data_IF_114175591918
#
_entry.id   IF_114175591918
#
_cell.length_a   1.000
_cell.length_b   1.000
_cell.length_c   1.000
_cell.angle_alpha   90.00
_cell.angle_beta   90.00
_cell.angle_gamma   90.00
#
_symmetry.space_group_name_H-M   'P 1'
#
loop_
_entity.id
_entity.type
_entity.pdbx_description
1 polymer ?
#
# COMPACT_ATOMS: atom_id res chain seq x y z
N UNK A 1 44.41 -50.08 -25.22
CA UNK A 1 45.00 -50.71 -23.67
C UNK A 1 45.50 -52.20 -24.21
N UNK A 2 45.39 -53.18 -24.76
CA UNK A 2 45.65 -54.19 -25.33
C UNK A 2 46.93 -53.96 -26.79
N UNK A 3 45.89 -53.06 -27.85
CA UNK A 3 46.58 -52.83 -28.49
C UNK A 3 47.57 -51.90 -28.36
N UNK A 4 47.57 -50.57 -27.47
CA UNK A 4 49.01 -50.26 -27.36
C UNK A 4 50.12 -50.80 -26.57
N UNK A 5 49.75 -51.97 -25.75
CA UNK A 5 50.57 -53.08 -25.31
C UNK A 5 51.43 -53.73 -26.40
N UNK A 6 50.63 -54.13 -27.21
CA UNK A 6 51.19 -55.17 -28.30
C UNK A 6 52.14 -54.45 -29.31
N UNK A 7 51.77 -53.29 -29.36
CA UNK A 7 52.13 -52.20 -30.45
C UNK A 7 53.52 -51.86 -29.75
N UNK A 8 53.59 -51.23 -29.02
CA UNK A 8 54.64 -50.18 -28.16
C UNK A 8 55.56 -51.50 -26.93
N UNK A 9 54.70 -52.85 -27.03
CA UNK A 9 55.47 -53.44 -26.33
C UNK A 9 56.03 -53.16 -24.89
N UNK A 10 55.02 -52.67 -24.16
CA UNK A 10 55.68 -51.77 -23.00
C UNK A 10 54.23 -52.38 -22.47
N UNK A 11 54.15 -52.69 -21.05
CA UNK A 11 52.74 -52.92 -20.22
C UNK A 11 52.90 -52.11 -19.17
N UNK A 12 53.61 -50.93 -19.12
CA UNK A 12 53.69 -50.13 -18.52
C UNK A 12 52.61 -49.12 -19.11
N UNK A 13 52.63 -48.95 -20.37
CA UNK A 13 51.80 -47.75 -21.34
C UNK A 13 50.23 -48.37 -21.30
N UNK A 14 50.30 -49.82 -21.41
CA UNK A 14 49.09 -50.47 -21.19
C UNK A 14 48.11 -50.03 -20.40
N UNK A 15 49.00 -50.12 -19.02
CA UNK A 15 48.12 -50.03 -17.73
C UNK A 15 47.77 -48.76 -17.70
N UNK A 16 48.58 -47.82 -18.00
CA UNK A 16 48.41 -46.05 -17.90
C UNK A 16 47.04 -45.67 -18.62
N UNK A 17 47.16 -46.10 -20.15
CA UNK A 17 46.18 -46.12 -20.80
C UNK A 17 44.76 -46.50 -20.80
N UNK A 18 44.76 -47.55 -19.41
CA UNK A 18 43.59 -48.44 -19.13
C UNK A 18 43.13 -47.36 -17.76
N UNK A 19 43.86 -47.01 -17.24
CA UNK A 19 43.79 -46.13 -15.89
C UNK A 19 43.20 -44.73 -16.37
N UNK A 20 43.52 -44.41 -17.43
CA UNK A 20 43.06 -43.46 -17.89
C UNK A 20 41.78 -43.06 -18.78
N UNK A 21 41.48 -44.19 -19.34
CA UNK A 21 40.43 -44.48 -19.82
C UNK A 21 39.27 -44.69 -18.54
N UNK A 22 39.52 -45.52 -17.68
CA UNK A 22 38.64 -45.53 -16.47
C UNK A 22 38.03 -44.61 -15.76
N UNK A 23 39.11 -43.50 -15.64
CA UNK A 23 38.94 -42.26 -14.86
C UNK A 23 38.20 -41.07 -15.78
N UNK A 24 38.35 -41.04 -17.30
CA UNK A 24 37.76 -40.73 -18.36
C UNK A 24 36.11 -41.11 -18.13
N UNK A 25 36.14 -42.39 -18.58
CA UNK A 25 34.56 -42.93 -18.40
C UNK A 25 33.81 -42.86 -17.10
N UNK A 26 34.61 -42.62 -16.16
CA UNK A 26 34.01 -42.25 -14.72
C UNK A 26 33.52 -40.94 -14.44
N UNK A 27 34.50 -39.73 -14.66
CA UNK A 27 34.49 -38.60 -14.85
C UNK A 27 33.13 -38.40 -16.05
N UNK A 28 33.37 -38.57 -17.28
CA UNK A 28 32.09 -38.83 -18.20
C UNK A 28 30.88 -38.94 -17.33
N UNK A 29 30.79 -40.04 -16.60
CA UNK A 29 29.14 -40.49 -16.10
C UNK A 29 28.97 -39.55 -15.09
N UNK A 30 29.63 -38.77 -13.90
CA UNK A 30 29.47 -38.03 -13.57
C UNK A 30 29.18 -36.87 -13.69
N UNK A 31 30.47 -36.08 -15.15
CA UNK A 31 29.50 -34.83 -15.96
C UNK A 31 28.23 -34.96 -16.47
N UNK A 32 27.73 -36.55 -16.88
CA UNK A 32 26.49 -37.08 -17.57
C UNK A 32 25.22 -36.83 -16.46
N UNK A 33 25.85 -37.32 -15.27
CA UNK A 33 24.43 -37.07 -13.92
C UNK A 33 24.20 -35.80 -14.12
N UNK A 34 24.11 -34.51 -14.13
CA UNK A 34 23.39 -33.46 -14.25
C UNK A 34 22.49 -33.79 -15.63
N UNK A 35 22.06 -34.39 -15.84
CA UNK A 35 20.55 -34.57 -17.04
C UNK A 35 19.67 -33.65 -16.68
N UNK A 36 19.14 -33.70 -15.43
CA UNK A 36 18.05 -32.76 -14.81
C UNK A 36 18.04 -31.83 -15.07
N UNK A 37 17.33 -31.53 -16.24
CA UNK A 37 17.21 -29.53 -16.74
C UNK A 37 15.72 -29.25 -16.60
N UNK A 38 15.71 -28.06 -16.43
CA UNK A 38 14.30 -27.52 -16.55
C UNK A 38 13.83 -26.88 -17.70
N UNK A 39 14.57 -27.19 -18.78
CA UNK A 39 14.03 -27.00 -20.28
C UNK A 39 14.54 -25.35 -20.37
N UNK A 40 14.07 -24.84 -21.68
CA UNK A 40 14.49 -23.58 -22.05
C UNK A 40 13.21 -22.70 -21.48
N UNK A 41 14.08 -21.37 -21.13
CA UNK A 41 12.92 -20.43 -20.57
C UNK A 41 12.23 -19.30 -21.88
N UNK A 42 10.82 -19.77 -21.93
CA UNK A 42 10.20 -18.89 -22.54
C UNK A 42 9.11 -17.37 -22.65
N UNK A 43 10.27 -16.42 -22.54
CA UNK A 43 9.57 -15.32 -22.57
C UNK A 43 8.95 -14.73 -23.43
N UNK A 44 7.65 -14.15 -23.13
CA UNK A 44 6.53 -13.80 -24.28
C UNK A 44 6.92 -12.14 -24.81
N UNK A 45 7.77 -11.35 -23.85
CA UNK A 45 8.01 -10.17 -24.46
C UNK A 45 9.93 -9.29 -23.60
N UNK A 46 10.66 -10.05 -24.46
CA UNK A 46 11.92 -10.39 -24.20
C UNK A 46 12.72 -8.70 -24.74
N UNK A 47 12.15 -7.57 -24.80
CA UNK A 47 12.61 -6.58 -25.44
C UNK A 47 13.17 -5.90 -24.03
N UNK A 48 14.41 -5.09 -24.18
CA UNK A 48 14.92 -4.81 -22.79
C UNK A 48 15.61 -5.24 -21.79
N UNK A 49 15.49 -6.91 -22.15
CA UNK A 49 15.94 -7.67 -21.05
C UNK A 49 17.31 -8.57 -22.10
N UNK A 50 17.58 -8.74 -20.52
CA UNK A 50 19.08 -9.42 -20.88
C UNK A 50 18.86 -10.29 -19.68
N UNK A 51 19.88 -11.50 -20.02
CA UNK A 51 19.81 -12.95 -19.35
C UNK A 51 21.48 -12.95 -19.08
N UNK A 52 21.39 -12.94 -17.27
CA UNK A 52 22.83 -13.79 -17.08
C UNK A 52 22.56 -15.14 -16.31
N UNK A 53 23.56 -16.22 -16.86
CA UNK A 53 24.78 -16.06 -17.63
C UNK A 53 23.95 -15.83 -19.08
N UNK A 54 24.58 -15.28 -19.78
CA UNK A 54 24.05 -15.02 -21.30
C UNK A 54 24.47 -16.52 -22.22
N UNK A 55 25.54 -17.20 -21.62
CA UNK A 55 25.65 -18.84 -22.46
C UNK A 55 25.47 -20.40 -21.49
N UNK A 56 24.64 -20.04 -20.84
CA UNK A 56 24.05 -21.49 -20.35
C UNK A 56 23.85 -22.24 -21.16
N UNK A 57 24.09 -23.57 -21.79
CA UNK A 57 23.71 -24.41 -23.33
C UNK A 57 22.62 -25.24 -22.58
N UNK A 58 22.44 -25.80 -21.53
CA UNK A 58 21.06 -26.45 -21.12
C UNK A 58 21.35 -26.24 -19.42
N UNK A 59 20.26 -25.48 -19.12
CA UNK A 59 20.10 -24.81 -17.72
C UNK A 59 19.67 -26.19 -16.59
N UNK A 60 21.03 -26.97 -15.78
CA UNK A 60 20.98 -28.07 -14.94
C UNK A 60 20.73 -27.46 -13.89
N UNK A 61 20.01 -28.46 -13.30
CA UNK A 61 19.23 -28.75 -11.73
C UNK A 61 20.64 -27.98 -11.10
N UNK A 62 19.94 -26.61 -10.09
CA UNK A 62 20.95 -25.95 -9.20
C UNK A 62 21.31 -24.69 -10.05
N UNK A 63 21.11 -24.52 -11.48
CA UNK A 63 21.57 -23.23 -11.42
C UNK A 63 20.22 -22.12 -11.80
N UNK A 64 20.65 -21.00 -11.79
CA UNK A 64 20.17 -19.61 -11.64
C UNK A 64 20.53 -18.81 -13.04
N UNK A 65 18.81 -18.48 -13.57
CA UNK A 65 19.26 -17.19 -14.56
C UNK A 65 18.38 -16.24 -14.23
N UNK A 66 19.46 -14.95 -14.19
CA UNK A 66 18.41 -14.27 -13.92
C UNK A 66 18.68 -12.97 -15.08
N UNK A 67 17.25 -12.61 -14.75
CA UNK A 67 17.34 -11.63 -15.66
C UNK A 67 17.33 -10.13 -15.34
N UNK A 68 17.66 -9.24 -16.07
CA UNK A 68 17.64 -7.77 -15.77
C UNK A 68 17.21 -7.11 -16.84
N UNK A 69 16.65 -5.80 -17.05
CA UNK A 69 16.87 -5.12 -17.67
C UNK A 69 17.62 -3.82 -18.74
N UNK A 70 17.97 -3.26 -19.37
CA UNK A 70 18.48 -2.30 -19.97
C UNK A 70 18.56 -1.26 -18.60
N UNK A 71 19.92 -0.25 -18.31
CA UNK A 71 19.78 0.59 -17.34
C UNK A 71 17.99 1.89 -17.12
N UNK A 72 17.89 1.94 -18.91
CA UNK A 72 17.11 3.25 -19.26
C UNK A 72 15.65 2.31 -18.44
N UNK A 73 15.67 1.26 -18.50
CA UNK A 73 14.18 0.68 -17.93
C UNK A 73 14.53 0.34 -16.31
N UNK A 74 13.09 -0.28 -15.66
CA UNK A 74 13.07 -1.15 -14.20
C UNK A 74 12.97 -2.19 -14.73
N UNK A 75 13.22 -3.23 -13.87
CA UNK A 75 12.55 -4.82 -13.84
C UNK A 75 11.51 -4.77 -13.11
N UNK A 76 10.31 -5.49 -13.51
CA UNK A 76 9.29 -5.55 -12.59
C UNK A 76 9.00 -6.79 -12.60
N UNK A 77 8.03 -7.96 -12.03
CA UNK A 77 7.83 -9.05 -11.83
C UNK A 77 9.38 -9.85 -11.14
N UNK A 78 9.07 -11.23 -11.00
CA UNK A 78 10.34 -12.43 -10.93
C UNK A 78 11.07 -12.63 -11.66
N UNK A 79 12.77 -11.42 -11.27
CA UNK A 79 13.71 -11.84 -12.19
C UNK A 79 15.01 -12.50 -12.14
N UNK A 80 14.53 -13.73 -11.05
CA UNK A 80 15.30 -14.81 -10.49
C UNK A 80 14.81 -16.27 -10.95
N UNK A 81 15.25 -16.86 -11.93
CA UNK A 81 14.76 -18.21 -12.25
C UNK A 81 15.53 -19.29 -11.40
N UNK A 82 15.33 -20.57 -10.88
CA UNK A 82 16.22 -21.23 -10.62
C UNK A 82 15.43 -22.45 -10.68
N UNK A 83 16.45 -23.41 -11.24
CA UNK A 83 16.24 -24.59 -11.84
C UNK A 83 15.69 -25.86 -10.52
N UNK A 84 14.92 -26.15 -9.49
CA UNK A 84 14.90 -26.92 -8.49
C UNK A 84 14.24 -28.00 -8.76
N UNK A 85 14.16 -29.20 -8.01
CA UNK A 85 13.29 -30.31 -8.02
C UNK A 85 11.79 -30.31 -6.97
N UNK A 86 10.89 -30.26 -7.78
CA UNK A 86 9.89 -30.20 -7.40
C UNK A 86 8.86 -31.66 -7.39
N UNK A 87 8.67 -32.07 -5.86
CA UNK A 87 8.04 -33.23 -5.72
C UNK A 87 6.12 -33.13 -6.05
N UNK A 88 5.70 -34.16 -6.57
CA UNK A 88 4.72 -34.33 -6.34
C UNK A 88 3.99 -34.28 -4.88
N UNK A 89 2.70 -33.24 -4.70
CA UNK A 89 2.12 -33.54 -3.38
C UNK A 89 1.68 -34.88 -3.01
N UNK A 90 0.88 -35.37 -4.21
CA UNK A 90 -0.24 -36.79 -4.23
C UNK A 90 1.30 -38.18 -4.29
N UNK A 91 2.13 -37.93 -5.01
CA UNK A 91 2.95 -38.71 -4.68
C UNK A 91 4.42 -38.70 -5.08
N UNK A 92 5.04 -39.28 -3.74
CA UNK A 92 6.29 -38.45 -2.98
C UNK A 92 7.62 -39.34 -4.24
N UNK A 93 7.06 -40.03 -4.68
CA UNK A 93 7.90 -40.83 -5.75
C UNK A 93 8.24 -40.29 -7.21
N UNK A 94 7.50 -39.49 -7.55
CA UNK A 94 7.29 -38.60 -8.62
C UNK A 94 7.56 -37.37 -8.26
N UNK A 95 9.02 -36.80 -8.98
CA UNK A 95 9.75 -35.84 -9.05
C UNK A 95 9.63 -35.11 -10.16
N UNK A 96 9.97 -33.59 -10.43
CA UNK A 96 10.03 -33.15 -11.65
C UNK A 96 10.84 -32.02 -11.75
N UNK A 97 11.87 -31.62 -12.20
CA UNK A 97 12.33 -30.46 -12.66
C UNK A 97 11.99 -29.26 -13.28
N UNK A 98 11.41 -28.24 -12.43
CA UNK A 98 10.62 -27.01 -12.47
C UNK A 98 11.22 -25.62 -12.75
N UNK A 99 11.18 -24.50 -13.32
CA UNK A 99 11.26 -23.56 -12.57
C UNK A 99 11.00 -22.90 -11.39
N UNK A 100 11.24 -21.94 -10.60
CA UNK A 100 10.42 -21.31 -9.67
C UNK A 100 8.94 -20.65 -10.22
N UNK A 101 8.13 -21.00 -9.37
CA UNK A 101 6.91 -20.79 -9.62
C UNK A 101 6.87 -19.13 -9.54
N UNK A 102 6.43 -17.61 -10.55
CA UNK A 102 6.54 -16.44 -10.20
C UNK A 102 5.61 -15.83 -11.78
N UNK A 103 5.69 -14.50 -11.28
CA UNK A 103 5.51 -13.36 -12.51
C UNK A 103 6.54 -13.24 -13.75
N UNK A 104 6.24 -13.26 -14.74
CA UNK A 104 7.45 -13.37 -15.77
C UNK A 104 7.52 -11.50 -15.95
N UNK A 105 9.21 -11.79 -15.69
CA UNK A 105 9.65 -10.32 -15.56
C UNK A 105 9.58 -10.11 -16.76
N UNK A 106 9.38 -8.80 -16.86
CA UNK A 106 9.02 -7.27 -18.11
C UNK A 106 10.04 -5.77 -17.68
N UNK A 107 9.91 -5.48 -19.00
CA UNK A 107 10.67 -4.04 -18.95
C UNK A 107 10.17 -2.40 -18.77
N UNK A 108 10.19 -1.87 -18.02
CA UNK A 108 8.98 -0.92 -18.04
C UNK A 108 10.13 0.72 -18.47
N UNK A 109 10.10 1.13 -19.57
CA UNK A 109 10.83 2.59 -19.35
C UNK A 109 10.60 3.36 -18.13
N UNK A 110 11.99 4.22 -17.50
CA UNK A 110 11.64 4.60 -16.24
C UNK A 110 11.50 6.16 -16.63
N UNK A 111 11.21 6.84 -17.62
CA UNK A 111 10.69 8.40 -17.83
C UNK A 111 8.85 7.77 -17.73
N UNK A 112 8.57 6.89 -18.47
CA UNK A 112 7.47 6.48 -18.44
C UNK A 112 6.44 6.24 -17.29
N UNK A 113 7.69 5.74 -16.26
CA UNK A 113 7.13 5.51 -14.83
C UNK A 113 7.47 6.81 -13.71
N UNK A 114 8.26 7.93 -14.38
CA UNK A 114 7.76 8.68 -13.50
C UNK A 114 7.36 9.56 -13.96
N UNK A 115 6.49 9.71 -15.02
CA UNK A 115 5.48 10.41 -15.98
C UNK A 115 3.82 9.77 -14.84
N UNK A 116 3.72 8.71 -14.74
CA UNK A 116 2.84 7.85 -13.84
C UNK A 116 2.53 8.26 -12.67
N UNK A 117 4.11 8.25 -11.80
CA UNK A 117 4.11 9.24 -10.55
C UNK A 117 3.58 10.13 -10.48
N UNK A 118 3.99 11.28 -11.31
CA UNK A 118 3.79 12.91 -11.05
C UNK A 118 1.70 12.94 -11.98
N UNK A 119 1.49 11.89 -12.70
CA UNK A 119 -0.02 11.74 -12.92
C UNK A 119 -0.77 11.79 -11.95
N UNK A 120 -0.46 10.38 -11.14
CA UNK A 120 -1.46 9.83 -9.41
C UNK A 120 -1.18 10.92 -8.93
N UNK A 121 -0.04 11.58 -8.63
CA UNK A 121 0.18 12.58 -7.69
C UNK A 121 -0.82 13.78 -7.94
N UNK A 122 -0.94 14.12 -9.18
CA UNK A 122 -1.70 15.53 -9.91
C UNK A 122 -3.14 15.38 -9.63
N UNK A 123 -3.67 13.80 -10.12
CA UNK A 123 -5.21 13.47 -9.62
C UNK A 123 -5.29 13.12 -8.41
N UNK A 124 -4.88 12.62 -7.67
CA UNK A 124 -4.72 12.78 -6.07
C UNK A 124 -5.21 13.69 -5.19
N UNK A 125 -4.38 14.73 -6.23
CA UNK A 125 -4.58 16.09 -4.99
C UNK A 125 -6.16 16.50 -5.72
N UNK A 126 -6.23 16.26 -7.25
CA UNK A 126 -7.75 16.68 -7.83
C UNK A 126 -9.23 16.15 -6.88
N UNK A 127 -8.88 14.70 -6.82
CA UNK A 127 -9.47 14.09 -5.67
C UNK A 127 -9.81 14.19 -4.45
N UNK A 128 -8.95 14.88 -4.02
CA UNK A 128 -9.12 15.09 -2.36
C UNK A 128 -9.67 16.53 -2.93
N UNK A 129 -9.68 17.56 -3.38
CA UNK A 129 -10.20 19.00 -3.41
C UNK A 129 -11.58 18.64 -3.74
N UNK A 130 -12.09 17.91 -4.87
CA UNK A 130 -13.51 17.30 -5.39
C UNK A 130 -13.94 16.75 -4.38
N UNK A 131 -13.66 15.94 -3.46
CA UNK A 131 -14.15 15.49 -2.36
C UNK A 131 -14.69 16.45 -1.13
N UNK A 132 -13.72 17.37 -1.03
CA UNK A 132 -13.45 18.55 -0.15
C UNK A 132 -15.55 19.20 -0.63
N UNK A 133 -15.01 19.60 -1.83
CA UNK A 133 -16.15 20.85 -3.07
C UNK A 133 -17.58 19.57 -2.67
N UNK A 134 -17.87 18.35 -3.19
CA UNK A 134 -19.07 17.57 -2.68
C UNK A 134 -19.71 17.49 -1.25
N UNK A 135 -18.69 17.33 0.09
CA UNK A 135 -18.93 17.42 1.13
C UNK A 135 -19.71 18.60 1.48
N UNK A 136 -19.18 19.80 0.58
CA UNK A 136 -19.42 21.38 1.06
C UNK A 136 -20.85 21.54 0.98
N UNK A 137 -21.27 20.92 -0.73
CA UNK A 137 -22.12 21.20 -0.95
C UNK A 137 -23.79 19.92 -0.58
N UNK A 138 -23.09 18.70 -0.47
CA UNK A 138 -23.95 18.17 0.43
C UNK A 138 -24.93 18.99 1.69
N UNK A 139 -23.69 19.27 2.63
CA UNK A 139 -24.24 20.18 4.12
C UNK A 139 -24.91 21.12 3.39
N UNK A 140 -24.18 22.01 2.33
CA UNK A 140 -25.37 23.22 1.61
C UNK A 140 -26.56 22.53 1.14
N UNK A 141 -26.67 21.59 0.67
CA UNK A 141 -27.71 20.95 0.25
C UNK A 141 -28.93 20.86 1.27
N UNK A 142 -27.99 20.38 2.64
CA UNK A 142 -29.19 19.87 3.49
C UNK A 142 -29.79 21.54 3.96
N UNK A 143 -28.89 22.33 4.42
CA UNK A 143 -28.86 23.48 4.71
C UNK A 143 -29.91 24.55 4.51
N UNK A 144 -30.08 24.28 2.50
CA UNK A 144 -31.20 25.01 2.33
C UNK A 144 -31.93 24.47 2.03
N UNK A 145 -32.37 22.99 2.27
CA UNK A 145 -33.47 22.49 2.14
C UNK A 145 -34.21 22.68 3.74
N UNK A 146 -33.93 22.63 5.05
CA UNK A 146 -34.42 23.27 6.05
C UNK A 146 -34.54 24.72 6.15
N UNK A 147 -34.21 25.36 5.87
CA UNK A 147 -34.61 26.61 5.25
C UNK A 147 -35.82 26.84 4.26
N UNK A 148 -36.07 25.80 3.33
CA UNK A 148 -37.12 25.82 3.02
C UNK A 148 -38.40 25.33 3.87
N UNK A 149 -37.97 24.61 4.08
CA UNK A 149 -39.07 23.68 5.41
C UNK A 149 -39.71 25.10 6.44
N UNK A 150 -38.28 25.64 6.89
CA UNK A 150 -38.62 26.98 8.31
C UNK A 150 -39.51 28.16 7.06
N UNK A 151 -39.41 28.60 5.94
CA UNK A 151 -40.13 29.47 5.40
C UNK A 151 -41.47 29.30 4.63
N UNK A 152 -41.97 28.05 4.79
CA UNK A 152 -42.83 27.21 4.72
C UNK A 152 -43.76 27.23 5.53
N UNK A 153 -43.21 26.16 6.71
CA UNK A 153 -43.82 26.19 8.18
C UNK A 153 -44.35 27.87 8.61
N UNK A 154 -43.45 29.01 8.59
CA UNK A 154 -43.89 30.36 8.98
C UNK A 154 -44.85 30.81 8.11
N UNK A 155 -44.96 30.86 6.86
CA UNK A 155 -46.22 30.72 6.03
C UNK A 155 -47.40 30.69 6.68
N UNK A 156 -47.31 29.07 6.39
CA UNK A 156 -48.45 28.15 7.07
C UNK A 156 -48.86 28.20 8.38
N UNK A 157 -48.10 28.89 9.39
CA UNK A 157 -48.57 29.31 10.82
C UNK A 157 -49.14 30.62 10.78
N UNK A 158 -48.79 31.70 9.68
CA UNK A 158 -49.17 32.98 9.60
C UNK A 158 -50.50 32.89 8.88
N UNK A 159 -51.07 32.01 8.19
CA UNK A 159 -52.19 31.93 7.80
C UNK A 159 -52.48 31.07 8.32
N UNK A 160 -52.32 30.43 9.27
CA UNK A 160 -53.21 29.63 10.49
C UNK A 160 -53.59 30.83 11.56
N UNK A 161 -52.82 31.75 11.76
CA UNK A 161 -53.32 32.72 12.86
C UNK A 161 -53.95 33.97 12.47
N UNK A 162 -54.12 34.17 10.90
CA UNK A 162 -55.18 35.05 10.39
C UNK A 162 -56.53 34.06 10.40
N UNK A 163 -56.88 33.08 10.48
CA UNK A 163 -57.55 32.40 10.26
C UNK A 163 -58.61 32.60 12.05
N UNK A 164 -57.62 32.16 12.86
CA UNK A 164 -58.31 31.95 14.10
C UNK A 164 -58.48 33.52 14.53
N UNK A 165 -58.08 34.84 13.93
CA UNK A 165 -58.07 36.04 14.01
C UNK A 165 -59.68 36.35 13.39
N UNK A 166 -60.77 35.70 12.70
CA UNK A 166 -61.60 35.75 11.48
C UNK A 166 -62.69 34.69 12.77
N UNK A 167 -63.43 35.09 14.08
CA UNK A 167 -64.26 34.49 14.71
C UNK A 167 -65.52 35.55 15.16
N UNK A 168 -66.75 35.63 14.04
CA UNK A 168 -67.27 36.57 13.68
C UNK A 168 -68.20 36.31 15.26
N UNK A 169 -68.08 36.92 16.66
CA UNK A 169 -69.16 37.03 17.73
C UNK A 169 -70.43 37.60 17.28
N UNK A 170 -71.40 36.54 17.00
CA UNK A 170 -72.56 37.00 17.46
C UNK A 170 -73.12 37.70 18.48
N UNK A 171 -72.98 39.13 18.71
CA UNK A 171 -73.75 40.04 19.62
C UNK A 171 -75.21 39.37 19.60
N UNK A 172 -75.36 39.05 21.02
CA UNK A 172 -76.43 39.39 21.82
C UNK A 172 -76.78 39.95 23.00
N UNK A 173 -77.79 41.02 23.05
CA UNK A 173 -77.73 41.84 24.29
C UNK A 173 -78.39 40.89 25.30
N UNK A 174 -77.24 40.98 26.38
CA UNK A 174 -77.97 41.14 27.49
C UNK A 174 -77.30 42.28 28.70
N UNK A 175 -77.81 43.03 28.75
CA UNK A 175 -77.96 43.69 30.15
C UNK A 175 -77.61 43.12 31.77
N UNK A 176 -77.01 43.74 32.40
CA UNK A 176 -77.41 44.47 33.59
C UNK A 176 -76.10 44.38 34.63
N UNK A 177 -76.55 45.50 35.14
CA UNK A 177 -75.76 46.44 36.03
C UNK A 177 -75.40 45.29 37.36
N UNK A 178 -73.75 45.85 38.23
CA UNK A 178 -73.47 46.65 39.10
C UNK A 178 -72.43 46.53 40.00
N UNK A 179 -72.20 47.78 40.49
CA UNK A 179 -71.21 48.33 41.00
C UNK A 179 -69.96 47.68 41.71
N UNK A 180 -69.16 48.02 42.20
CA UNK A 180 -68.00 48.40 43.70
C UNK A 180 -67.60 46.59 44.01
N UNK A 181 -66.48 46.39 45.02
CA UNK A 181 -65.74 47.63 45.23
C UNK A 181 -64.54 46.41 45.71
N UNK A 182 -63.22 47.07 45.57
CA UNK A 182 -61.95 47.03 46.21
C UNK A 182 -61.30 45.74 46.90
N UNK A 183 -59.66 46.08 47.08
CA UNK A 183 -59.11 45.59 47.91
C UNK A 183 -58.46 44.28 47.85
N UNK A 184 -56.97 44.66 47.46
CA UNK A 184 -55.68 44.18 48.03
C UNK A 184 -54.95 42.64 48.18
N UNK A 185 -53.74 42.76 47.58
CA UNK A 185 -52.56 42.48 48.12
C UNK A 185 -51.44 42.48 47.13
N UNK A 186 -50.18 42.83 46.77
CA UNK A 186 -48.99 42.69 48.21
C UNK A 186 -48.36 41.76 47.76
N UNK A 187 -47.44 40.63 48.12
CA UNK A 187 -45.94 42.17 47.69
C UNK A 187 -44.91 40.71 47.20
N UNK A 188 -43.56 41.51 47.19
CA UNK A 188 -42.33 41.08 46.81
C UNK A 188 -41.78 40.34 47.72
N UNK A 189 -40.73 39.29 46.96
CA UNK A 189 -39.58 38.82 48.10
C UNK A 189 -38.30 38.79 46.84
N UNK A 190 -37.57 38.78 46.34
CA UNK A 190 -36.18 39.77 47.32
C UNK A 190 -35.76 38.85 47.14
N UNK A 191 -34.33 39.11 46.25
CA UNK A 191 -32.91 38.52 46.78
C UNK A 191 -32.29 39.50 45.35
N UNK A 192 -31.19 40.45 45.85
CA UNK A 192 -30.31 41.44 44.92
C UNK A 192 -29.13 40.80 46.38
N UNK A 193 -28.48 40.16 45.34
CA UNK A 193 -26.41 40.59 45.77
C UNK A 193 -26.19 41.75 44.67
N UNK A 194 -25.68 42.77 45.03
CA UNK A 194 -24.86 43.92 44.22
C UNK A 194 -23.94 43.81 43.66
N UNK A 195 -22.93 44.28 42.28
CA UNK A 195 -22.23 44.99 42.05
C UNK A 195 -20.55 44.40 42.22
N UNK A 196 -19.35 44.23 41.87
CA UNK A 196 -18.90 45.57 40.87
C UNK A 196 -17.81 44.80 39.96
N UNK A 197 -17.40 45.39 38.83
CA UNK A 197 -16.35 45.03 38.11
C UNK A 197 -15.56 45.65 37.97
N UNK A 198 -13.96 45.62 37.58
CA UNK A 198 -13.52 46.30 36.82
C UNK A 198 -12.34 45.82 36.34
N UNK A 199 -12.06 45.66 34.52
CA UNK A 199 -10.09 46.46 34.05
C UNK A 199 -9.71 45.41 33.78
N UNK A 200 -8.28 45.57 33.25
CA UNK A 200 -7.63 45.03 32.54
C UNK A 200 -6.42 44.74 32.33
N UNK A 201 -5.30 44.41 31.62
CA UNK A 201 -4.11 43.49 31.89
C UNK A 201 -3.12 44.54 32.16
N UNK A 202 -2.05 43.79 32.56
CA UNK A 202 -0.63 43.19 31.32
C UNK A 202 0.47 42.78 31.71
N UNK A 203 1.38 42.04 30.63
CA UNK A 203 2.99 41.60 31.35
C UNK A 203 3.24 40.51 31.49
N UNK A 204 4.16 39.23 30.65
CA UNK A 204 5.67 38.79 31.05
C UNK A 204 5.87 37.52 31.85
N UNK A 205 6.28 36.28 31.73
CA UNK A 205 7.32 36.11 30.71
C UNK A 205 7.92 34.24 31.06
N UNK A 206 8.45 33.53 30.34
CA UNK A 206 8.86 32.40 29.77
C UNK A 206 9.33 31.45 30.69
N UNK A 207 9.48 30.37 30.57
CA UNK A 207 10.43 29.42 30.78
C UNK A 207 10.11 27.95 30.84
N UNK A 208 10.83 27.10 29.70
CA UNK A 208 11.49 26.15 29.95
C UNK A 208 11.47 25.03 30.58
N UNK A 209 10.95 24.06 29.47
CA UNK A 209 11.87 22.65 30.11
C UNK A 209 11.91 21.70 28.84
N UNK A 210 13.74 21.99 28.22
CA UNK A 210 14.02 20.64 27.08
C UNK A 210 14.00 19.84 27.86
N UNK A 211 14.53 18.20 27.42
CA UNK A 211 14.87 17.18 27.91
C UNK A 211 15.13 16.94 26.32
N UNK A 212 16.57 17.06 26.18
CA UNK A 212 17.91 16.25 25.53
C UNK A 212 17.71 14.65 26.08
N UNK A 213 18.17 14.01 25.05
CA UNK A 213 18.72 12.77 25.21
C UNK A 213 19.58 12.39 24.33
N UNK A 214 20.77 12.33 24.38
CA UNK A 214 21.73 11.98 23.49
C UNK A 214 22.09 10.61 24.10
N UNK A 215 22.30 9.49 23.24
CA UNK A 215 23.37 8.42 23.77
C UNK A 215 23.58 7.89 21.46
N UNK A 216 24.43 8.09 21.31
CA UNK A 216 25.32 7.44 20.11
C UNK A 216 26.55 6.59 21.34
N UNK A 217 26.70 5.14 20.82
CA UNK A 217 27.59 4.42 20.95
C UNK A 217 26.64 3.10 20.41
N UNK A 218 27.33 2.19 19.52
CA UNK A 218 27.28 1.07 19.12
C UNK A 218 28.44 1.12 17.87
N UNK A 219 29.81 1.11 17.85
CA UNK A 219 30.84 0.95 17.33
C UNK A 219 30.70 -0.39 16.87
N UNK A 220 31.36 -0.37 15.73
CA UNK A 220 32.27 -1.23 14.54
C UNK A 220 31.64 -2.99 14.86
N UNK A 221 31.61 -3.15 13.34
CA UNK A 221 31.84 -4.21 12.71
C UNK A 221 32.38 -3.73 10.78
N UNK A 222 32.98 -3.19 10.80
CA UNK A 222 33.42 -3.72 9.48
C UNK A 222 34.59 -4.98 9.59
N UNK A 223 34.64 -5.55 8.89
CA UNK A 223 36.11 -6.22 8.41
C UNK A 223 35.84 -7.60 8.27
N UNK A 224 35.70 -8.73 7.86
CA UNK A 224 36.45 -9.80 7.32
C UNK A 224 37.09 -10.20 5.93
N UNK A 225 38.33 -9.31 5.76
CA UNK A 225 39.65 -9.84 5.43
C UNK A 225 39.69 -11.43 5.07
N UNK A 226 39.74 -11.87 3.77
CA UNK A 226 40.51 -13.05 3.18
C UNK A 226 41.64 -13.40 3.87
N UNK A 227 42.41 -14.49 4.04
CA UNK A 227 42.86 -15.29 3.65
C UNK A 227 43.15 -16.84 3.01
N UNK A 228 43.90 -17.36 2.36
CA UNK A 228 44.74 -18.71 1.91
C UNK A 228 43.51 -19.15 0.52
#
# INVERSE_FOLDING_TARGET
CLYDYTMLNAKIIGHNSKDTWNTFVRERMEAVRQYNSCGPINIEYPEYLMKTPALAPAYMQGDAARFECFQTHWIKGDHEYKCQMVVDYNDYNRYRFEWNKGSQPWCRSREFENMLKWLTAICSVVAIIMIMVLIFLCCWCVKQKRRQEQDQGSENSRLRRDIDSYNPRTDTLSNYSDKRDTFTRLTPNGVRTDMKPDDSPPYSTPELRSRHRHDPENEKLLGLTTPV
#
